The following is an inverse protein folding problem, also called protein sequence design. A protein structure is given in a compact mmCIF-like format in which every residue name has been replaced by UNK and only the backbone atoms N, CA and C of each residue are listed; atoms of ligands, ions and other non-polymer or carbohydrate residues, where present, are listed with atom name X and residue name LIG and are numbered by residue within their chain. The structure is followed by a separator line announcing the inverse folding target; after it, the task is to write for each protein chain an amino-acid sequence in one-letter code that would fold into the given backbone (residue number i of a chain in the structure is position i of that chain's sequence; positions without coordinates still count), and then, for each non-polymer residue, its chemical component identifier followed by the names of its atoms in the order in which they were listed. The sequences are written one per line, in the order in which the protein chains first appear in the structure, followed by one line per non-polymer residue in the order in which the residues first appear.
data_IF_817186181595
#
_entry.id   IF_817186181595
#
_cell.length_a   1.000
_cell.length_b   1.000
_cell.length_c   1.000
_cell.angle_alpha   90.00
_cell.angle_beta   90.00
_cell.angle_gamma   90.00
#
_symmetry.space_group_name_H-M   'P 1'
#
loop_
_entity.id
_entity.type
_entity.pdbx_description
1 polymer ?
#
# COMPACT_ATOMS: atom_id res chain seq x y z
N UNK A 1 46.18 -7.91 -12.54
CA UNK A 1 44.89 -8.11 -12.05
C UNK A 1 44.12 -6.67 -11.67
N UNK A 2 43.38 -6.08 -12.23
CA UNK A 2 43.27 -4.83 -11.40
C UNK A 2 41.65 -4.82 -10.88
N UNK A 3 42.20 -4.62 -9.29
CA UNK A 3 41.63 -4.86 -8.22
C UNK A 3 40.48 -4.04 -7.99
N UNK A 4 39.33 -4.25 -8.91
CA UNK A 4 38.15 -3.46 -9.30
C UNK A 4 38.03 -2.79 -7.53
N UNK A 5 38.09 -1.81 -7.70
CA UNK A 5 38.01 -1.09 -6.43
C UNK A 5 36.10 -0.53 -6.13
N UNK A 6 36.00 -1.30 -4.73
CA UNK A 6 34.52 -1.31 -4.62
C UNK A 6 33.92 0.41 -4.53
N UNK A 7 32.93 0.27 -4.90
CA UNK A 7 32.00 1.99 -4.93
C UNK A 7 31.50 2.18 -3.51
N UNK A 8 31.17 1.35 -2.77
CA UNK A 8 31.27 2.14 -1.65
C UNK A 8 31.18 0.81 -0.59
N UNK A 9 31.89 1.47 1.13
CA UNK A 9 31.78 0.21 2.04
C UNK A 9 31.15 1.02 2.92
N UNK A 10 30.03 0.23 3.99
CA UNK A 10 29.99 0.57 4.72
C UNK A 10 30.47 0.08 5.86
N UNK A 11 31.33 1.23 6.94
CA UNK A 11 32.24 0.19 8.11
C UNK A 11 31.45 0.07 9.52
N UNK A 12 31.29 -0.55 10.32
CA UNK A 12 30.92 -1.10 11.89
C UNK A 12 29.35 -0.67 11.83
N UNK A 13 28.47 -1.52 10.67
CA UNK A 13 27.09 -1.53 11.12
C UNK A 13 26.81 -2.70 11.71
N UNK A 14 26.09 -2.25 12.87
CA UNK A 14 25.12 -2.76 13.74
C UNK A 14 24.17 -3.31 12.64
N UNK A 15 23.91 -4.99 12.55
CA UNK A 15 22.91 -5.78 12.02
C UNK A 15 22.08 -6.41 13.18
N UNK A 16 21.09 -6.60 13.07
CA UNK A 16 19.94 -7.42 13.61
C UNK A 16 19.34 -8.62 12.71
N UNK A 17 18.96 -9.13 13.34
CA UNK A 17 18.54 -10.90 12.93
C UNK A 17 17.43 -11.21 14.00
N UNK A 18 16.76 -12.08 12.87
CA UNK A 18 15.64 -12.90 13.78
C UNK A 18 15.87 -13.84 14.84
N UNK A 19 16.93 -14.66 14.08
CA UNK A 19 17.22 -15.99 14.32
C UNK A 19 18.41 -15.93 15.78
N UNK A 20 19.41 -14.66 15.62
CA UNK A 20 20.65 -14.64 16.02
C UNK A 20 20.72 -13.57 16.74
N UNK A 21 22.22 -13.35 17.59
CA UNK A 21 22.22 -12.07 18.14
C UNK A 21 22.65 -10.79 17.10
N UNK A 22 22.08 -9.44 17.12
CA UNK A 22 22.73 -8.61 16.81
C UNK A 22 24.76 -8.51 16.29
N UNK A 23 24.99 -8.25 15.19
CA UNK A 23 26.75 -8.12 15.02
C UNK A 23 26.97 -7.28 14.41
N UNK A 24 28.38 -6.69 14.46
CA UNK A 24 28.57 -5.58 13.95
C UNK A 24 29.40 -6.19 12.69
N UNK A 25 29.18 -5.43 11.39
CA UNK A 25 29.91 -5.74 10.00
C UNK A 25 30.47 -5.03 9.55
N UNK A 26 30.93 -4.94 8.35
CA UNK A 26 31.28 -4.61 7.04
C UNK A 26 29.92 -4.69 5.79
N UNK A 27 30.08 -3.74 4.92
CA UNK A 27 28.90 -3.64 3.97
C UNK A 27 29.42 -2.82 2.68
N UNK A 28 30.11 -4.48 1.77
CA UNK A 28 30.47 -4.33 0.57
C UNK A 28 29.50 -3.91 -0.43
N UNK A 29 29.90 -2.71 -1.32
CA UNK A 29 28.52 -2.54 -2.41
C UNK A 29 29.38 -2.26 -3.53
N UNK A 30 28.89 -2.50 -4.86
CA UNK A 30 29.49 -2.45 -5.89
C UNK A 30 28.44 -2.46 -7.15
N UNK A 31 28.20 -1.73 -8.03
CA UNK A 31 26.62 -1.46 -9.23
C UNK A 31 25.42 -1.60 -8.70
N UNK A 32 25.55 -0.91 -7.36
CA UNK A 32 24.03 -0.93 -7.05
C UNK A 32 23.68 -1.86 -5.88
N UNK A 33 24.90 -3.51 -5.85
CA UNK A 33 24.28 -4.47 -5.14
C UNK A 33 24.87 -4.49 -3.93
N UNK A 34 24.46 -4.83 -2.53
CA UNK A 34 25.62 -5.62 -2.12
C UNK A 34 25.91 -6.87 -2.59
N UNK A 35 27.36 -6.64 -2.61
CA UNK A 35 28.32 -7.90 -2.69
C UNK A 35 29.23 -8.85 -1.72
N UNK A 36 29.26 -8.34 -0.38
CA UNK A 36 29.82 -8.79 1.03
C UNK A 36 29.55 -8.11 1.77
N UNK A 37 29.11 -8.94 3.13
CA UNK A 37 28.75 -8.75 4.31
C UNK A 37 29.51 -9.56 5.38
N UNK A 38 30.38 -9.17 6.11
CA UNK A 38 31.25 -9.60 7.20
C UNK A 38 31.62 -9.02 8.11
N UNK A 39 32.25 -9.32 9.37
CA UNK A 39 32.90 -8.70 10.34
C UNK A 39 33.84 -7.93 10.47
N UNK A 40 34.60 -7.75 9.17
CA UNK A 40 35.42 -7.25 8.57
C UNK A 40 35.92 -7.20 6.66
N UNK A 41 36.09 -6.25 6.19
CA UNK A 41 36.53 -6.10 4.88
C UNK A 41 37.73 -5.96 4.54
N UNK A 42 38.85 -6.71 4.30
CA UNK A 42 40.24 -6.37 4.15
C UNK A 42 40.08 -4.98 2.72
N UNK A 43 38.97 -5.13 1.90
CA UNK A 43 39.48 -4.43 0.77
C UNK A 43 38.67 -3.18 1.31
N UNK A 44 39.62 -1.93 0.02
CA UNK A 44 38.84 -0.56 0.15
C UNK A 44 38.25 -0.20 -1.09
N UNK A 45 37.24 0.96 -0.87
CA UNK A 45 35.90 1.50 -1.68
C UNK A 45 36.51 3.36 -2.28
N UNK A 46 35.81 3.78 -3.27
CA UNK A 46 35.64 4.72 -3.77
C UNK A 46 35.13 5.76 -2.17
N UNK A 47 33.98 4.97 -1.50
CA UNK A 47 33.38 6.16 -0.73
C UNK A 47 33.76 4.99 0.91
N UNK A 48 34.03 5.55 2.04
CA UNK A 48 34.02 4.66 2.86
C UNK A 48 33.39 5.48 3.78
N UNK A 49 32.31 4.76 3.99
CA UNK A 49 31.44 5.39 5.62
C UNK A 49 31.83 4.67 7.05
N UNK A 50 32.32 5.32 8.16
CA UNK A 50 31.96 4.48 9.34
C UNK A 50 30.62 4.93 10.22
N UNK A 51 30.02 3.62 10.13
CA UNK A 51 28.84 4.25 10.88
C UNK A 51 28.66 3.90 12.49
N UNK A 52 29.68 4.07 13.26
CA UNK A 52 29.81 4.03 14.60
C UNK A 52 29.24 2.92 15.37
N UNK A 53 28.69 1.92 14.79
CA UNK A 53 28.04 0.99 14.93
C UNK A 53 26.30 1.44 15.50
N UNK A 54 25.96 1.80 14.68
CA UNK A 54 24.90 2.23 14.41
C UNK A 54 24.10 1.30 13.62
N UNK A 55 22.61 1.25 13.68
CA UNK A 55 22.14 0.17 13.04
C UNK A 55 21.75 0.51 11.57
N UNK A 56 21.74 -0.43 10.85
CA UNK A 56 21.77 -0.04 9.69
C UNK A 56 20.70 -1.35 9.23
N UNK A 57 19.41 -0.64 8.32
CA UNK A 57 18.42 -1.12 8.03
C UNK A 57 17.93 -1.83 6.48
N UNK A 58 17.56 -2.30 5.77
CA UNK A 58 17.23 -2.03 4.50
C UNK A 58 15.81 -0.95 4.68
N UNK A 59 15.71 -0.64 3.88
CA UNK A 59 14.63 1.04 3.43
C UNK A 59 13.43 0.61 4.12
N UNK A 60 12.97 1.56 4.27
CA UNK A 60 11.38 1.58 5.12
C UNK A 60 10.47 1.53 3.71
N UNK A 61 9.39 0.30 4.53
CA UNK A 61 8.35 0.45 3.47
C UNK A 61 7.04 0.74 4.17
N UNK A 62 6.26 2.22 3.04
CA UNK A 62 4.75 2.19 3.09
C UNK A 62 4.15 1.59 2.38
N UNK A 63 3.49 1.02 2.98
CA UNK A 63 2.53 -0.09 2.44
C UNK A 63 1.07 -0.10 1.72
N UNK A 64 0.97 1.27 2.67
CA UNK A 64 -0.56 1.71 2.31
C UNK A 64 -0.16 3.40 2.61
N UNK A 65 -0.54 4.20 1.08
CA UNK A 65 -0.62 5.51 1.21
C UNK A 65 -2.04 5.91 0.23
N UNK A 66 -2.53 7.27 0.11
CA UNK A 66 -3.12 7.63 -0.80
C UNK A 66 -2.30 9.09 -1.18
N UNK A 67 -1.35 8.79 -1.78
CA UNK A 67 -0.86 9.95 -2.64
C UNK A 67 -1.81 10.75 -3.44
N UNK A 68 -2.36 10.80 -4.14
CA UNK A 68 -3.60 11.45 -5.04
C UNK A 68 -4.28 12.65 -4.15
N UNK A 69 -4.31 11.88 -2.87
CA UNK A 69 -5.14 13.06 -1.90
C UNK A 69 -4.43 13.50 -0.70
N UNK A 70 -3.13 12.85 -0.69
CA UNK A 70 -2.15 13.79 0.23
C UNK A 70 -1.62 15.24 0.34
N UNK A 71 -1.55 16.11 1.27
CA UNK A 71 -1.82 17.38 1.21
C UNK A 71 -2.74 17.96 0.96
N UNK A 72 -3.95 17.65 0.93
CA UNK A 72 -5.33 18.19 0.50
C UNK A 72 -6.45 18.49 1.81
N UNK A 73 -5.92 18.56 3.07
CA UNK A 73 -6.31 18.68 3.91
C UNK A 73 -7.02 20.03 3.86
N UNK A 74 -8.34 20.62 4.63
CA UNK A 74 -8.63 21.33 4.44
C UNK A 74 -9.38 22.33 3.19
N UNK A 75 -9.47 21.26 1.86
CA UNK A 75 -9.62 22.04 0.62
C UNK A 75 -10.50 20.54 0.41
N UNK A 76 -12.11 21.54 -0.20
CA UNK A 76 -12.25 22.87 0.35
C UNK A 76 -13.07 22.76 1.64
N UNK A 77 -12.65 21.83 2.68
CA UNK A 77 -13.30 22.44 3.83
C UNK A 77 -12.64 21.09 4.66
N UNK A 78 -12.44 21.11 6.36
CA UNK A 78 -12.05 20.02 7.03
C UNK A 78 -13.35 19.24 7.46
N UNK A 79 -12.85 18.06 7.64
CA UNK A 79 -13.36 16.92 8.01
C UNK A 79 -13.68 17.09 9.44
N UNK A 80 -15.11 17.63 10.25
CA UNK A 80 -15.20 18.27 11.56
C UNK A 80 -15.57 16.98 12.37
N UNK A 81 -16.52 15.79 12.11
CA UNK A 81 -16.63 14.78 12.79
C UNK A 81 -15.68 13.78 12.87
N UNK A 82 -14.36 13.85 11.79
CA UNK A 82 -13.47 13.08 12.13
C UNK A 82 -13.86 11.41 11.53
N UNK A 83 -14.99 11.45 10.41
CA UNK A 83 -15.54 9.70 10.49
C UNK A 83 -14.98 9.32 8.52
N UNK A 84 -14.87 8.27 8.73
CA UNK A 84 -14.92 8.24 6.91
C UNK A 84 -15.34 8.68 5.93
N UNK A 85 -16.87 8.98 6.04
CA UNK A 85 -17.71 9.28 5.07
C UNK A 85 -18.04 10.43 4.92
N UNK A 86 -17.29 11.59 5.99
CA UNK A 86 -17.78 12.47 6.09
C UNK A 86 -15.97 13.28 5.30
N UNK A 87 -14.99 11.95 5.01
CA UNK A 87 -13.85 12.00 4.21
C UNK A 87 -13.84 11.96 2.82
N UNK A 88 -14.79 10.82 2.53
CA UNK A 88 -15.39 10.99 1.00
C UNK A 88 -15.65 11.63 0.38
N UNK A 89 -16.87 12.45 1.45
CA UNK A 89 -17.80 13.43 0.46
C UNK A 89 -16.79 14.54 0.11
N UNK A 90 -15.53 15.11 1.15
CA UNK A 90 -14.46 16.21 1.10
C UNK A 90 -13.74 15.94 -0.12
N UNK A 91 -13.65 14.54 -0.13
CA UNK A 91 -13.01 14.13 -1.18
C UNK A 91 -13.92 14.27 -2.62
N UNK A 92 -14.95 13.55 -2.52
CA UNK A 92 -15.43 13.88 -4.05
C UNK A 92 -15.58 15.23 -4.57
N UNK A 93 -16.16 16.33 -3.48
CA UNK A 93 -16.09 17.80 -3.95
C UNK A 93 -14.39 17.79 -4.70
N UNK A 94 -13.39 17.78 -3.63
CA UNK A 94 -12.08 18.16 -4.36
C UNK A 94 -11.65 17.31 -5.19
N UNK A 95 -12.56 16.51 -5.70
CA UNK A 95 -11.90 15.52 -7.08
C UNK A 95 -12.36 16.33 -8.47
N UNK A 96 -13.56 17.52 -8.29
CA UNK A 96 -13.90 18.25 -9.21
C UNK A 96 -13.03 18.76 -9.75
N UNK A 97 -12.07 19.63 -9.34
CA UNK A 97 -10.97 20.38 -9.54
C UNK A 97 -9.62 20.20 -9.34
N UNK A 98 -9.66 18.57 -9.78
CA UNK A 98 -8.07 17.73 -9.88
C UNK A 98 -7.36 18.37 -11.18
N UNK A 99 -6.32 17.99 -11.07
CA UNK A 99 -5.71 18.60 -12.12
C UNK A 99 -4.22 17.07 -12.10
N UNK A 100 -3.59 16.75 -13.29
CA UNK A 100 -2.58 15.89 -13.25
C UNK A 100 -1.77 16.24 -12.72
N UNK A 101 -1.14 17.77 -12.81
CA UNK A 101 -0.22 18.41 -12.33
C UNK A 101 -0.07 18.74 -10.51
N UNK A 102 -1.60 19.33 -10.12
CA UNK A 102 -1.95 19.41 -8.55
C UNK A 102 -1.41 17.78 -8.23
N UNK A 103 -1.91 16.33 -8.50
CA UNK A 103 -1.53 15.19 -8.22
C UNK A 103 0.04 15.19 -7.80
N UNK A 104 0.69 15.22 -9.47
CA UNK A 104 2.06 15.73 -9.02
C UNK A 104 2.91 15.78 -7.88
N UNK A 105 2.45 17.34 -7.80
CA UNK A 105 3.13 18.55 -6.97
C UNK A 105 3.05 18.10 -5.87
N UNK A 106 2.01 17.19 -5.37
CA UNK A 106 1.59 16.84 -4.48
C UNK A 106 1.99 15.78 -3.85
N UNK A 107 2.08 14.41 -4.60
CA UNK A 107 2.60 12.88 -4.42
C UNK A 107 4.06 13.28 -4.40
N UNK A 108 5.14 14.30 -5.16
CA UNK A 108 6.49 14.28 -5.24
C UNK A 108 6.95 14.64 -3.93
N UNK A 109 6.02 15.71 -3.35
CA UNK A 109 6.42 16.78 -1.89
C UNK A 109 6.37 15.56 -1.01
N UNK A 110 5.49 14.97 -0.72
CA UNK A 110 5.06 13.98 -0.35
C UNK A 110 6.30 12.83 -0.02
N UNK A 111 6.19 11.94 -1.03
CA UNK A 111 7.39 10.72 -1.34
C UNK A 111 8.89 11.80 -1.02
N UNK A 112 9.00 13.14 -1.35
CA UNK A 112 10.99 13.46 -0.85
C UNK A 112 10.38 13.35 0.82
N UNK A 113 9.27 13.92 1.89
CA UNK A 113 9.51 13.83 3.09
C UNK A 113 9.32 12.40 3.17
N UNK A 114 8.83 11.30 2.95
CA UNK A 114 8.74 9.73 3.16
C UNK A 114 10.54 9.39 2.58
N UNK A 115 11.33 9.61 1.75
CA UNK A 115 12.78 9.31 1.60
C UNK A 115 13.15 9.86 2.39
N UNK A 116 13.43 11.16 2.55
CA UNK A 116 14.09 11.92 3.96
C UNK A 116 13.94 10.96 5.53
N UNK A 117 13.05 10.27 5.35
CA UNK A 117 12.79 9.26 6.66
C UNK A 117 12.82 8.21 6.34
N UNK A 118 13.69 7.28 5.63
CA UNK A 118 14.23 5.99 4.93
C UNK A 118 13.40 5.19 4.35
N UNK A 119 12.23 5.80 3.53
CA UNK A 119 11.03 5.08 2.99
C UNK A 119 11.28 5.39 1.24
N UNK A 120 11.73 3.98 1.14
CA UNK A 120 11.58 3.82 -0.30
C UNK A 120 11.30 2.91 -1.09
N UNK A 121 9.96 2.46 -0.52
CA UNK A 121 9.55 1.49 -1.02
C UNK A 121 8.11 1.88 -0.90
N UNK A 122 7.10 1.97 -1.45
CA UNK A 122 5.77 3.10 -1.27
C UNK A 122 4.45 2.28 -2.12
N UNK A 123 3.31 1.94 -1.74
CA UNK A 123 2.05 1.51 -2.72
C UNK A 123 1.33 2.57 -2.16
N UNK A 124 0.93 2.94 -3.20
CA UNK A 124 0.05 4.08 -3.65
C UNK A 124 -1.40 3.77 -3.88
N UNK A 125 -2.91 4.03 -3.12
CA UNK A 125 -3.63 3.90 -4.12
C UNK A 125 -4.04 5.67 -4.49
N UNK A 126 -4.59 5.11 -5.96
CA UNK A 126 -5.38 5.75 -6.69
C UNK A 126 -6.45 5.85 -7.42
N UNK A 127 -8.00 6.64 -6.74
CA UNK A 127 -9.29 6.82 -6.79
C UNK A 127 -9.54 6.87 -8.48
N UNK A 128 -10.00 5.86 -8.79
CA UNK A 128 -10.24 5.46 -10.27
C UNK A 128 -11.63 5.89 -10.52
N UNK A 129 -12.33 6.15 -9.09
CA UNK A 129 -14.34 6.01 -9.86
C UNK A 129 -14.50 7.83 -10.51
N UNK A 130 -13.53 7.94 -11.39
CA UNK A 130 -13.52 9.32 -12.01
C UNK A 130 -13.88 9.19 -13.24
N UNK A 131 -14.20 9.60 -14.15
CA UNK A 131 -14.23 9.74 -15.49
C UNK A 131 -12.93 9.85 -16.29
N UNK A 132 -12.28 11.07 -15.96
CA UNK A 132 -10.90 11.06 -16.96
C UNK A 132 -9.51 10.22 -16.27
N UNK A 133 -10.00 9.52 -15.35
CA UNK A 133 -8.29 8.49 -14.53
C UNK A 133 -7.18 10.26 -14.17
N UNK A 134 -7.76 11.25 -13.65
CA UNK A 134 -6.76 12.15 -13.52
C UNK A 134 -5.86 11.54 -12.12
N UNK A 135 -6.10 11.59 -11.38
CA UNK A 135 -5.56 10.78 -9.96
C UNK A 135 -4.40 9.76 -10.40
N UNK A 136 -5.03 8.89 -11.20
CA UNK A 136 -3.98 7.75 -11.69
C UNK A 136 -3.28 7.97 -12.48
N UNK A 137 -3.69 9.16 -13.53
CA UNK A 137 -2.41 9.38 -14.77
C UNK A 137 -1.39 10.14 -13.90
N UNK A 138 -1.69 11.27 -13.05
CA UNK A 138 -0.91 11.51 -12.15
C UNK A 138 0.22 10.87 -11.52
N UNK A 139 -0.32 9.69 -10.60
CA UNK A 139 0.79 9.07 -9.83
C UNK A 139 1.49 7.86 -10.99
N UNK A 140 0.87 7.51 -12.37
CA UNK A 140 1.77 6.73 -13.12
C UNK A 140 3.02 8.23 -13.51
N UNK A 141 2.43 9.34 -13.79
CA UNK A 141 3.48 10.20 -14.07
C UNK A 141 4.79 10.34 -13.29
N UNK A 142 4.09 10.14 -12.07
CA UNK A 142 5.06 10.46 -10.39
C UNK A 142 5.40 9.19 -10.65
N UNK A 143 5.47 7.70 -10.85
CA UNK A 143 5.90 6.45 -10.78
C UNK A 143 7.05 6.66 -11.53
N UNK A 144 7.01 7.32 -13.09
CA UNK A 144 8.24 6.96 -13.87
C UNK A 144 9.24 8.46 -13.04
N UNK A 145 8.54 9.55 -12.80
CA UNK A 145 9.41 10.50 -12.07
C UNK A 145 10.53 10.04 -11.30
N UNK A 146 10.20 9.30 -10.13
CA UNK A 146 11.09 9.25 -9.09
C UNK A 146 11.27 8.00 -9.02
N UNK A 147 11.66 6.98 -9.89
CA UNK A 147 11.95 5.56 -10.49
C UNK A 147 13.32 5.58 -9.77
N UNK A 148 14.18 6.09 -9.89
CA UNK A 148 15.77 6.43 -9.41
C UNK A 148 16.14 6.34 -7.67
N UNK A 149 14.99 6.99 -7.45
CA UNK A 149 15.22 6.91 -5.59
C UNK A 149 14.00 6.33 -4.82
N UNK A 150 12.74 5.99 -5.20
CA UNK A 150 11.61 5.25 -4.99
C UNK A 150 11.36 4.40 -5.62
N UNK A 151 10.77 3.22 -5.52
CA UNK A 151 10.02 2.29 -5.72
C UNK A 151 8.60 2.22 -5.31
N UNK A 152 7.83 3.12 -6.78
CA UNK A 152 6.46 3.26 -6.55
C UNK A 152 5.39 2.42 -6.67
N UNK A 153 4.35 1.40 -6.52
CA UNK A 153 3.36 0.83 -6.42
C UNK A 153 2.52 1.67 -6.45
N UNK A 154 1.36 1.47 -7.69
CA UNK A 154 -0.03 2.35 -7.67
C UNK A 154 -1.28 1.23 -8.04
N UNK A 155 -2.08 1.44 -7.40
CA UNK A 155 -3.51 0.36 -7.14
C UNK A 155 -4.47 1.39 -7.72
N UNK A 156 -5.65 0.72 -8.57
CA UNK A 156 -6.89 0.80 -8.67
C UNK A 156 -7.56 1.16 -7.74
N UNK A 157 -7.69 1.86 -7.17
CA UNK A 157 -8.74 1.76 -6.20
C UNK A 157 -10.03 2.58 -6.62
N UNK A 158 -11.55 1.73 -6.35
CA UNK A 158 -12.43 2.37 -6.91
C UNK A 158 -13.37 2.64 -5.22
N UNK A 159 -12.68 4.18 -5.16
CA UNK A 159 -13.09 4.72 -3.92
C UNK A 159 -14.87 4.94 -3.79
N UNK A 160 -15.91 4.97 -4.69
CA UNK A 160 -17.13 4.79 -4.81
C UNK A 160 -17.39 3.54 -5.25
N UNK A 161 -16.90 2.78 -4.52
CA UNK A 161 -17.31 1.30 -5.09
C UNK A 161 -17.20 0.94 -6.73
N UNK A 162 -16.80 0.00 -7.27
CA UNK A 162 -17.25 -0.83 -8.33
C UNK A 162 -18.32 -0.94 -8.74
N UNK A 163 -19.28 -1.03 -7.67
CA UNK A 163 -20.53 -1.46 -8.74
C UNK A 163 -22.06 0.08 -8.25
N UNK A 164 -20.69 1.25 -7.42
CA UNK A 164 -21.95 2.50 -7.36
C UNK A 164 -22.03 3.04 -8.01
N UNK A 165 -21.78 2.97 -9.45
CA UNK A 165 -21.93 3.79 -10.70
C UNK A 165 -21.59 2.62 -11.50
N UNK A 166 -22.21 2.81 -12.68
CA UNK A 166 -22.44 2.23 -14.17
C UNK A 166 -21.04 2.23 -14.59
N UNK A 167 -20.04 2.91 -14.48
CA UNK A 167 -18.72 3.01 -15.57
C UNK A 167 -17.88 2.62 -14.51
N UNK A 168 -18.12 2.54 -12.87
CA UNK A 168 -16.68 2.36 -12.66
C UNK A 168 -16.24 0.87 -12.81
N UNK A 169 -16.89 -0.03 -12.90
CA UNK A 169 -16.28 -1.51 -13.18
C UNK A 169 -15.39 -1.30 -14.82
N UNK A 170 -16.23 -0.74 -15.67
CA UNK A 170 -15.42 -0.39 -17.00
C UNK A 170 -13.82 0.54 -17.02
N UNK A 171 -13.58 1.91 -15.62
CA UNK A 171 -12.97 2.30 -15.31
C UNK A 171 -11.41 1.89 -14.65
N UNK A 172 -12.00 0.89 -13.70
CA UNK A 172 -11.10 -0.64 -13.15
C UNK A 172 -10.79 -0.96 -14.47
N UNK A 173 -11.02 -1.54 -15.29
CA UNK A 173 -10.63 -2.18 -16.69
C UNK A 173 -9.48 -0.99 -17.00
N UNK A 174 -9.78 -0.16 -17.71
CA UNK A 174 -9.26 0.81 -18.32
C UNK A 174 -7.72 1.07 -17.29
N UNK A 175 -7.71 1.65 -15.93
CA UNK A 175 -6.84 1.71 -15.14
C UNK A 175 -5.55 0.72 -15.25
N UNK A 176 -6.56 -0.55 -15.83
CA UNK A 176 -5.35 -2.30 -15.75
C UNK A 176 -4.71 -2.08 -17.20
N UNK A 177 -5.39 -1.30 -18.20
CA UNK A 177 -4.61 -1.16 -19.79
C UNK A 177 -3.77 -0.24 -19.68
N UNK A 178 -3.89 0.79 -18.88
CA UNK A 178 -3.31 1.93 -18.19
C UNK A 178 -1.96 1.59 -17.62
N UNK A 179 -1.94 0.36 -17.14
CA UNK A 179 -0.65 -0.19 -15.86
C UNK A 179 -0.32 0.16 -14.78
N UNK A 180 -1.13 -0.24 -14.41
CA UNK A 180 -1.14 -0.33 -12.75
C UNK A 180 -0.84 -1.35 -12.49
N UNK A 181 -0.35 -1.54 -11.04
CA UNK A 181 0.55 -2.35 -10.61
C UNK A 181 -0.45 -3.59 -9.32
N UNK A 182 -1.34 -3.23 -9.10
CA UNK A 182 -2.58 -3.89 -8.27
C UNK A 182 -4.03 -3.36 -8.40
N UNK A 183 -4.60 -4.34 -8.20
CA UNK A 183 -6.16 -4.23 -8.24
C UNK A 183 -6.73 -4.07 -6.98
N UNK A 184 -7.66 -3.19 -6.41
CA UNK A 184 -8.25 -2.11 -5.04
C UNK A 184 -9.40 -2.83 -5.65
N UNK A 185 -10.23 -2.45 -4.25
CA UNK A 185 -11.19 -2.67 -3.76
C UNK A 185 -11.50 -1.83 -2.33
N UNK A 186 -13.35 -1.98 -2.66
CA UNK A 186 -13.68 -1.40 -1.07
C UNK A 186 -15.49 -1.95 -0.85
N UNK A 187 -14.95 -3.08 -1.04
CA UNK A 187 -16.72 -3.89 -0.63
C UNK A 187 -17.64 -3.88 0.24
N UNK A 188 -16.90 -3.27 1.71
CA UNK A 188 -17.65 -2.61 2.62
C UNK A 188 -18.29 -1.53 2.21
N UNK A 189 -18.45 -0.56 1.35
CA UNK A 189 -18.76 0.25 0.84
C UNK A 189 -19.93 0.61 -0.61
N UNK A 190 -19.90 -1.00 -0.84
CA UNK A 190 -20.74 -1.02 -2.00
C UNK A 190 -22.36 -0.71 -1.51
N UNK A 191 -23.22 -0.80 -2.37
CA UNK A 191 -24.44 -0.39 -1.94
C UNK A 191 -25.36 -1.76 -1.32
N UNK A 192 -24.53 -2.95 -1.47
CA UNK A 192 -25.51 -4.06 -0.95
C UNK A 192 -24.39 -4.77 -0.73
N UNK A 193 -24.69 -5.82 0.42
CA UNK A 193 -23.76 -6.81 0.60
C UNK A 193 -23.66 -7.95 -0.42
N UNK A 194 -24.51 -8.07 -1.46
CA UNK A 194 -24.34 -8.82 -2.42
C UNK A 194 -23.06 -8.35 -3.56
N UNK A 195 -23.07 -6.71 -3.58
CA UNK A 195 -22.30 -6.15 -4.37
C UNK A 195 -21.47 -6.37 -3.89
N UNK A 196 -21.08 -6.08 -2.95
CA UNK A 196 -19.17 -6.29 -2.15
C UNK A 196 -19.25 -7.68 -1.92
N UNK A 197 -20.07 -8.67 -2.33
CA UNK A 197 -19.38 -10.32 -2.78
C UNK A 197 -18.94 -10.37 -4.20
N UNK A 198 -20.12 -9.77 -5.27
CA UNK A 198 -19.86 -9.97 -6.38
C UNK A 198 -18.59 -8.75 -7.27
N UNK A 199 -17.92 -7.58 -6.28
CA UNK A 199 -17.08 -6.85 -6.48
C UNK A 199 -15.73 -7.60 -6.12
N UNK A 200 -15.32 -8.22 -5.02
CA UNK A 200 -14.46 -9.10 -4.95
C UNK A 200 -14.28 -10.28 -5.74
N UNK A 201 -15.18 -11.06 -6.57
CA UNK A 201 -15.40 -12.15 -7.32
C UNK A 201 -14.45 -11.35 -8.56
N UNK A 202 -15.27 -10.10 -9.22
CA UNK A 202 -14.81 -8.79 -10.40
C UNK A 202 -13.55 -8.59 -9.71
N UNK A 203 -13.15 -8.34 -8.32
CA UNK A 203 -11.46 -8.03 -8.28
C UNK A 203 -10.37 -9.32 -8.79
N UNK A 204 -11.15 -10.32 -8.21
CA UNK A 204 -10.16 -11.62 -8.77
C UNK A 204 -10.02 -11.95 -10.22
N UNK A 205 -11.23 -11.84 -10.79
CA UNK A 205 -11.29 -12.07 -12.27
C UNK A 205 -10.17 -10.93 -13.36
N UNK A 206 -10.09 -9.16 -12.43
CA UNK A 206 -9.08 -8.80 -13.47
C UNK A 206 -7.71 -8.95 -12.84
N UNK A 207 -7.41 -9.19 -11.66
CA UNK A 207 -6.54 -9.68 -11.44
C UNK A 207 -5.55 -10.47 -12.29
N UNK A 208 -6.36 -11.75 -12.49
CA UNK A 208 -6.13 -12.71 -13.15
C UNK A 208 -5.81 -12.65 -14.65
N UNK A 209 -6.95 -11.44 -14.84
CA UNK A 209 -7.11 -11.42 -16.38
C UNK A 209 -5.81 -10.79 -16.78
N UNK A 210 -4.98 -9.67 -15.67
CA UNK A 210 -4.39 -8.73 -16.31
C UNK A 210 -2.86 -8.90 -15.47
N UNK A 211 -3.01 -10.33 -14.76
CA UNK A 211 -1.39 -10.79 -13.87
C UNK A 211 -1.31 -9.39 -13.06
N UNK A 212 -2.12 -9.12 -12.02
CA UNK A 212 -2.01 -7.85 -11.35
C UNK A 212 -1.92 -8.73 -9.49
N UNK A 213 -1.47 -8.28 -8.50
CA UNK A 213 -1.38 -7.92 -7.47
C UNK A 213 -3.08 -7.61 -7.34
N UNK A 214 -3.23 -7.88 -5.76
CA UNK A 214 -4.72 -7.64 -5.34
C UNK A 214 -4.50 -6.24 -3.72
N UNK A 215 -4.95 -5.51 -3.77
CA UNK A 215 -4.71 -4.51 -2.08
C UNK A 215 -6.36 -4.02 -1.75
N UNK A 216 -7.07 -4.76 -1.05
CA UNK A 216 -8.54 -4.62 -0.62
C UNK A 216 -8.70 -3.89 0.38
N UNK A 217 -8.93 -2.46 0.60
CA UNK A 217 -9.80 -1.63 1.71
C UNK A 217 -10.78 -2.76 2.00
N UNK A 218 -10.72 -3.35 2.81
CA UNK A 218 -11.25 -4.67 3.15
C UNK A 218 -11.57 -4.18 4.70
N UNK A 219 -13.44 -4.20 4.58
CA UNK A 219 -13.87 -3.99 6.15
C UNK A 219 -13.54 -3.08 7.05
N UNK A 220 -13.45 -1.91 6.69
CA UNK A 220 -13.04 -0.30 6.98
C UNK A 220 -14.19 0.63 7.73
N UNK A 221 -14.65 -0.23 8.70
CA UNK A 221 -15.87 0.20 9.23
C UNK A 221 -16.06 -0.96 10.61
N UNK A 222 -16.35 -0.29 11.66
CA UNK A 222 -16.97 -1.12 12.97
C UNK A 222 -18.46 -2.14 13.04
N UNK A 223 -19.04 -1.82 11.58
CA UNK A 223 -20.17 -3.03 11.79
C UNK A 223 -19.45 -4.42 11.70
N UNK A 224 -19.69 -5.30 12.91
CA UNK A 224 -19.40 -6.69 12.74
C UNK A 224 -20.17 -7.95 12.20
N UNK A 225 -21.06 -6.99 10.66
CA UNK A 225 -21.18 -8.08 9.76
C UNK A 225 -20.95 -7.33 8.66
N UNK A 226 -19.88 -6.55 8.53
CA UNK A 226 -18.89 -6.01 7.44
C UNK A 226 -17.86 -7.66 7.49
N UNK A 227 -18.36 -8.39 6.90
CA UNK A 227 -17.48 -9.49 6.58
C UNK A 227 -16.79 -10.05 5.15
N UNK A 228 -16.23 -8.85 4.63
CA UNK A 228 -16.29 -9.31 3.44
C UNK A 228 -14.58 -10.32 3.20
N UNK A 229 -13.72 -10.10 4.58
CA UNK A 229 -12.76 -10.58 4.53
C UNK A 229 -12.77 -12.35 4.32
N UNK A 230 -14.02 -12.92 4.66
CA UNK A 230 -13.82 -14.34 4.74
C UNK A 230 -13.87 -14.89 3.11
N UNK A 231 -14.77 -14.03 2.47
CA UNK A 231 -15.05 -14.39 0.94
C UNK A 231 -13.69 -13.69 0.01
N UNK A 232 -13.12 -12.74 0.63
CA UNK A 232 -11.68 -12.06 0.22
C UNK A 232 -10.79 -14.00 0.33
N UNK A 233 -10.56 -14.10 1.37
CA UNK A 233 -9.57 -15.54 1.94
C UNK A 233 -9.96 -16.68 0.96
N UNK A 234 -11.77 -16.59 1.02
CA UNK A 234 -12.23 -17.61 0.28
C UNK A 234 -11.81 -17.48 -1.29
N UNK A 235 -11.90 -16.73 -1.91
CA UNK A 235 -11.21 -17.16 -3.55
C UNK A 235 -9.46 -16.90 -3.64
N UNK A 236 -8.63 -15.57 -2.35
CA UNK A 236 -7.58 -16.15 -2.97
C UNK A 236 -7.41 -17.75 -2.45
N UNK A 237 -7.82 -18.64 -1.47
CA UNK A 237 -7.17 -20.05 -1.26
C UNK A 237 -7.69 -20.42 -2.90
N UNK A 238 -8.90 -20.74 -3.62
CA UNK A 238 -9.77 -21.02 -4.39
C UNK A 238 -8.59 -20.49 -5.66
N UNK A 239 -7.89 -19.40 -5.71
CA UNK A 239 -7.48 -19.53 -6.96
C UNK A 239 -5.66 -19.38 -7.25
N UNK A 240 -5.77 -19.77 -5.81
CA UNK A 240 -3.90 -20.16 -5.67
C UNK A 240 -3.12 -18.56 -5.70
N UNK A 241 -3.94 -17.51 -5.45
CA UNK A 241 -3.33 -16.23 -5.42
C UNK A 241 -3.00 -15.97 -4.13
N UNK A 242 -3.04 -16.93 -3.02
CA UNK A 242 -2.97 -15.87 -1.19
C UNK A 242 -1.66 -14.98 -1.62
N UNK A 243 -0.64 -15.16 -1.82
CA UNK A 243 0.76 -14.71 -1.47
C UNK A 243 0.61 -13.22 -2.00
N UNK A 244 -0.37 -13.14 -3.42
CA UNK A 244 -0.37 -11.76 -4.41
C UNK A 244 -1.71 -10.71 -3.86
N UNK A 245 -1.99 -11.33 -2.73
CA UNK A 245 -3.57 -10.66 -2.14
C UNK A 245 -3.43 -10.06 -0.92
N UNK A 246 -3.51 -8.82 -0.54
CA UNK A 246 -3.65 -7.87 0.67
C UNK A 246 -4.89 -7.93 0.96
N UNK A 247 -5.10 -7.56 2.85
CA UNK A 247 -6.00 -7.03 2.79
C UNK A 247 -5.86 -6.10 3.62
N UNK A 248 -6.22 -4.84 3.59
CA UNK A 248 -6.25 -3.56 3.99
C UNK A 248 -6.97 -2.76 4.73
N UNK A 249 -6.49 -2.60 6.24
CA UNK A 249 -7.67 -2.20 7.19
C UNK A 249 -8.01 -3.20 8.33
N UNK A 250 -9.31 -3.83 7.63
CA UNK A 250 -9.78 -4.71 8.27
C UNK A 250 -10.33 -4.86 9.85
N UNK A 251 -10.98 -3.65 9.92
CA UNK A 251 -10.92 -3.10 11.30
C UNK A 251 -12.21 -3.72 11.55
N UNK A 252 -13.11 -4.11 10.99
CA UNK A 252 -14.23 -5.09 11.51
C UNK A 252 -14.07 -6.23 12.24
N UNK A 253 -12.86 -6.38 11.97
CA UNK A 253 -12.07 -7.78 12.56
C UNK A 253 -12.00 -7.69 14.29
N UNK A 254 -11.77 -6.55 14.46
CA UNK A 254 -11.40 -5.86 15.99
C UNK A 254 -13.14 -6.49 16.76
N UNK A 255 -14.04 -5.96 15.92
CA UNK A 255 -15.43 -6.04 16.29
C UNK A 255 -15.88 -6.78 16.46
N UNK A 256 -15.72 -8.43 15.23
CA UNK A 256 -16.14 -9.68 15.29
C UNK A 256 -16.34 -10.42 16.82
N UNK A 257 -17.74 -11.13 16.18
CA UNK A 257 -18.00 -11.91 17.15
C UNK A 257 -17.17 -13.20 17.42
N UNK A 258 -16.19 -13.32 18.59
CA UNK A 258 -15.49 -14.48 18.81
C UNK A 258 -15.49 -15.70 18.45
N UNK A 259 -16.44 -16.42 17.88
CA UNK A 259 -17.11 -17.57 17.68
C UNK A 259 -16.28 -17.70 15.96
N UNK A 260 -17.30 -16.71 15.45
CA UNK A 260 -17.28 -16.45 13.99
C UNK A 260 -15.25 -16.03 13.56
N UNK A 261 -14.64 -15.17 14.65
CA UNK A 261 -13.37 -14.49 14.41
C UNK A 261 -12.32 -15.86 14.14
N UNK A 262 -12.52 -16.89 15.12
CA UNK A 262 -11.63 -17.86 15.37
C UNK A 262 -11.93 -18.99 14.37
N UNK A 263 -13.45 -19.31 13.93
CA UNK A 263 -13.31 -19.79 12.83
C UNK A 263 -12.13 -19.17 11.16
N UNK A 264 -12.91 -17.75 11.36
CA UNK A 264 -11.89 -17.29 10.28
C UNK A 264 -10.69 -17.38 10.43
N UNK A 265 -9.76 -17.02 11.61
CA UNK A 265 -8.34 -17.44 11.89
C UNK A 265 -7.95 -18.54 11.41
N UNK A 266 -8.52 -19.98 11.47
CA UNK A 266 -8.28 -20.97 10.92
C UNK A 266 -8.30 -21.23 9.43
N UNK A 267 -8.78 -20.55 8.95
CA UNK A 267 -9.00 -20.16 7.07
C UNK A 267 -7.81 -19.08 6.41
N UNK A 268 -7.72 -18.08 7.79
CA UNK A 268 -6.49 -17.26 7.12
C UNK A 268 -4.76 -17.93 7.54
N UNK A 269 -4.89 -18.60 8.10
CA UNK A 269 -3.68 -19.57 8.45
C UNK A 269 -3.21 -20.53 7.64
N UNK A 270 -4.35 -21.06 6.52
CA UNK A 270 -4.27 -21.71 5.43
C UNK A 270 -4.09 -20.76 3.92
N UNK A 271 -4.48 -19.92 4.33
CA UNK A 271 -4.33 -18.64 3.07
C UNK A 271 -3.14 -17.82 3.01
N UNK A 272 -2.04 -18.04 2.42
CA UNK A 272 -0.77 -17.03 2.05
C UNK A 272 -1.31 -15.16 2.24
N UNK A 273 -2.56 -14.69 2.46
CA UNK A 273 -2.66 -13.25 1.84
C UNK A 273 -1.77 -12.82 3.03
N UNK A 274 -1.95 -11.48 2.61
CA UNK A 274 -1.13 -10.55 3.69
C UNK A 274 -2.20 -9.47 4.08
N UNK A 275 -1.78 -8.75 5.30
CA UNK A 275 -2.62 -7.68 6.06
C UNK A 275 -1.76 -6.54 6.16
N UNK A 276 -2.53 -5.39 6.24
CA UNK A 276 -2.28 -3.88 6.48
C UNK A 276 -2.63 -3.48 7.31
N UNK A 277 -2.56 -3.05 8.80
CA UNK A 277 -2.96 -2.25 9.45
C UNK A 277 -2.84 -0.54 9.34
N UNK A 278 -3.70 0.19 9.25
CA UNK A 278 -3.04 1.82 9.67
C UNK A 278 -3.47 2.21 10.79
N UNK A 279 -3.03 2.30 12.01
CA UNK A 279 -3.71 2.51 13.23
C UNK A 279 -3.64 3.66 13.58
N UNK A 280 -2.73 4.72 13.45
CA UNK A 280 -3.08 5.96 13.23
C UNK A 280 -4.54 6.52 12.81
N UNK A 281 -4.62 5.99 11.89
CA UNK A 281 -5.63 6.71 10.64
C UNK A 281 -7.06 5.64 11.32
N UNK A 282 -6.80 4.45 12.06
CA UNK A 282 -8.01 3.67 12.29
C UNK A 282 -8.69 4.13 13.59
N UNK A 283 -7.51 4.34 14.83
CA UNK A 283 -7.46 5.12 15.65
C UNK A 283 -8.82 6.58 15.52
N UNK A 284 -8.49 7.44 14.77
CA UNK A 284 -9.17 8.09 14.46
C UNK A 284 -10.56 8.19 13.66
N UNK A 285 -10.24 6.84 12.89
CA UNK A 285 -11.48 7.21 12.06
C UNK A 285 -13.32 6.05 13.02
N UNK A 286 -12.40 5.24 13.44
CA UNK A 286 -13.02 4.17 13.96
C UNK A 286 -13.52 4.38 15.12
N UNK A 287 -14.90 3.59 15.77
CA UNK A 287 -15.30 4.38 17.10
C UNK A 287 -16.19 5.36 17.22
N UNK A 288 -16.24 5.81 16.41
CA UNK A 288 -17.19 6.88 15.84
C UNK A 288 -18.31 6.68 16.44
N UNK A 289 -19.36 5.64 16.16
CA UNK A 289 -20.41 5.18 16.08
C UNK A 289 -20.95 4.85 17.42
N UNK A 290 -19.73 4.07 18.38
CA UNK A 290 -19.97 3.48 19.77
C UNK A 290 -21.02 4.05 20.56
N UNK A 291 -21.76 3.60 21.04
CA UNK A 291 -22.28 4.39 22.52
C UNK A 291 -22.39 3.52 23.68
#
# INVERSE_FOLDING_TARGET
MSSQVLELLLRRCLLIHFDRPAETVDIAIQAGKIVAIAPHLDQSAQLELDIQNQLVSPPFVESHIHLDSALTAGEPRWNQSGTLFEGIEIWRDRKQSLTIEDVKQRAIATLKQQAMQGVLFVRSHADVSEQNLIALKGLLEVREEVKDWITLQVVAFPQDGIYGDAKNDELMEEALRLGVDVVGGIPHYELTREDGVRSIHRIFELAQKYDRLIDIHCDEIDDDQSRFLEVVAACALRTGMGSRVTASHTTAFGSYNNAYAFKLLGFLQRTPINFIANPLINITLQGRADT
#
